data_IF_866585249745
#
_entry.id   IF_866585249745
#
_cell.length_a   1.000
_cell.length_b   1.000
_cell.length_c   1.000
_cell.angle_alpha   90.00
_cell.angle_beta   90.00
_cell.angle_gamma   90.00
#
_symmetry.space_group_name_H-M   'P 1'
#
loop_
_entity.id
_entity.type
_entity.pdbx_description
1 polymer ?
#
# COMPACT_ATOMS: atom_id res chain seq x y z
N UNK A 1 -14.27 -1.99 -8.93
CA UNK A 1 -13.17 -2.25 -7.72
C UNK A 1 -11.63 -3.05 -8.72
N UNK A 2 -11.20 -1.88 -8.94
CA UNK A 2 -10.07 -2.19 -10.00
C UNK A 2 -8.72 -1.17 -9.38
N UNK A 3 -8.68 0.01 -8.56
CA UNK A 3 -8.24 0.68 -7.66
C UNK A 3 -7.22 -0.19 -7.12
N UNK A 4 -7.03 -1.18 -6.17
CA UNK A 4 -6.37 -1.54 -5.41
C UNK A 4 -5.16 -2.54 -6.08
N UNK A 5 -5.64 -3.34 -7.25
CA UNK A 5 -5.06 -3.66 -8.08
C UNK A 5 -3.43 -2.62 -8.09
N UNK A 6 -3.92 -1.13 -9.05
CA UNK A 6 -3.09 -0.65 -9.14
C UNK A 6 -2.24 0.45 -8.25
N UNK A 7 -2.77 0.22 -7.02
CA UNK A 7 -2.87 1.05 -5.91
C UNK A 7 -1.34 1.35 -5.08
N UNK A 8 -0.37 0.12 -5.55
CA UNK A 8 0.95 0.00 -5.36
C UNK A 8 1.63 0.63 -6.66
N UNK A 9 1.33 0.95 -7.75
CA UNK A 9 1.81 1.33 -9.09
C UNK A 9 3.05 2.59 -8.86
N UNK A 10 3.68 3.15 -9.43
CA UNK A 10 4.52 4.27 -8.83
C UNK A 10 3.72 5.27 -9.82
N UNK A 11 3.23 6.88 -9.43
CA UNK A 11 2.36 7.63 -9.54
C UNK A 11 1.16 7.05 -9.73
N UNK A 12 0.64 6.33 -9.47
CA UNK A 12 -0.97 6.07 -9.28
C UNK A 12 -1.51 6.97 -8.23
N UNK A 13 -2.57 7.56 -8.41
CA UNK A 13 -3.38 8.20 -7.75
C UNK A 13 -4.31 8.97 -7.89
N UNK A 14 -5.11 8.81 -7.23
CA UNK A 14 -6.90 9.29 -7.37
C UNK A 14 -7.66 10.52 -6.92
N UNK A 15 -6.32 11.00 -6.48
CA UNK A 15 -5.95 13.03 -5.97
C UNK A 15 -5.56 13.72 -7.45
N UNK A 16 -6.03 13.52 -8.52
CA UNK A 16 -4.99 14.32 -9.46
C UNK A 16 -3.98 14.76 -9.27
N UNK A 17 -3.63 16.18 -9.19
CA UNK A 17 -2.46 16.76 -9.02
C UNK A 17 -2.21 17.10 -7.71
N UNK A 18 -3.03 16.75 -6.93
CA UNK A 18 -2.63 16.66 -4.89
C UNK A 18 -2.02 15.75 -4.60
N UNK A 19 -0.71 15.45 -5.26
CA UNK A 19 0.25 13.98 -4.55
C UNK A 19 0.87 13.49 -5.64
N UNK A 20 2.13 12.88 -5.21
CA UNK A 20 2.95 12.59 -6.42
C UNK A 20 2.46 11.14 -6.92
N UNK A 21 2.09 10.10 -6.27
CA UNK A 21 1.58 8.91 -5.89
C UNK A 21 2.44 8.00 -6.06
N UNK A 22 3.79 8.38 -4.74
CA UNK A 22 4.68 7.60 -4.87
C UNK A 22 4.74 7.05 -3.20
N UNK A 23 3.84 7.31 -2.97
CA UNK A 23 3.82 7.40 -1.26
C UNK A 23 3.78 5.63 -0.68
N UNK A 24 2.81 5.11 -1.21
CA UNK A 24 2.17 3.57 -1.20
C UNK A 24 3.57 2.60 -2.34
N UNK A 25 3.70 3.40 -2.98
CA UNK A 25 4.84 2.03 -4.05
C UNK A 25 6.19 2.08 -3.11
N UNK A 26 7.01 3.46 -2.67
CA UNK A 26 7.66 3.48 -2.10
C UNK A 26 7.47 2.42 -0.43
N UNK A 27 6.51 2.59 0.14
CA UNK A 27 6.12 1.63 1.52
C UNK A 27 6.03 0.21 1.19
N UNK A 28 5.43 -0.01 -0.07
CA UNK A 28 5.44 -1.62 -0.61
C UNK A 28 6.75 -2.16 -0.67
N UNK A 29 7.75 -1.16 -1.25
CA UNK A 29 9.25 -1.82 -1.40
C UNK A 29 9.64 -2.04 0.03
N UNK A 30 9.82 -1.12 0.40
CA UNK A 30 10.18 -1.12 2.07
C UNK A 30 9.64 -2.20 3.25
N UNK A 31 8.50 -2.65 2.65
CA UNK A 31 7.79 -4.06 3.28
C UNK A 31 8.80 -5.21 2.56
N UNK A 32 8.65 -4.92 1.29
CA UNK A 32 8.91 -6.82 0.52
C UNK A 32 10.76 -6.38 1.15
N UNK A 33 11.20 -5.81 1.30
CA UNK A 33 12.80 -5.93 1.24
C UNK A 33 12.94 -6.29 2.34
N UNK A 34 11.98 -6.07 3.72
CA UNK A 34 11.70 -6.42 4.73
C UNK A 34 11.55 -8.48 5.15
N UNK A 35 11.23 -8.60 3.97
CA UNK A 35 10.17 -9.76 3.86
C UNK A 35 9.42 -10.24 4.34
N UNK A 36 8.50 -8.88 4.51
CA UNK A 36 7.05 -8.54 4.54
C UNK A 36 5.77 -8.78 3.44
N UNK A 37 5.06 -8.16 4.18
CA UNK A 37 3.69 -8.33 3.18
C UNK A 37 2.45 -7.26 3.78
N UNK A 38 1.76 -7.00 2.51
CA UNK A 38 0.76 -5.73 2.90
C UNK A 38 -0.74 -6.21 2.30
N UNK A 39 -1.27 -6.14 3.07
CA UNK A 39 -2.93 -6.13 2.38
C UNK A 39 -4.01 -5.18 2.57
N UNK A 40 -4.87 -4.73 2.24
CA UNK A 40 -5.79 -3.83 1.84
C UNK A 40 -7.03 -4.16 1.67
N UNK A 41 -7.89 -3.99 2.42
CA UNK A 41 -9.28 -3.77 2.87
C UNK A 41 -9.73 -2.38 2.63
N UNK A 42 -10.81 -1.88 1.83
CA UNK A 42 -11.12 -0.49 1.75
C UNK A 42 -12.72 -0.68 1.48
N UNK A 43 -13.98 -0.43 1.98
CA UNK A 43 -15.18 0.12 2.00
C UNK A 43 -15.59 1.36 1.82
N UNK A 44 -16.39 2.11 0.48
CA UNK A 44 -16.74 2.89 0.01
C UNK A 44 -17.54 3.49 1.54
N UNK A 45 -17.64 5.17 1.97
CA UNK A 45 -17.93 5.41 3.28
C UNK A 45 -17.76 5.03 4.47
N UNK A 46 -17.03 4.11 4.61
CA UNK A 46 -16.55 3.37 5.86
C UNK A 46 -15.03 3.52 6.17
N UNK A 47 -14.35 3.43 5.20
CA UNK A 47 -12.99 3.49 5.65
C UNK A 47 -11.85 2.84 4.79
N UNK A 48 -10.77 2.64 5.17
CA UNK A 48 -9.82 1.82 4.86
C UNK A 48 -8.66 1.25 5.85
N UNK A 49 -8.06 -0.03 5.95
CA UNK A 49 -7.36 -0.39 7.14
C UNK A 49 -6.33 -1.26 5.62
N UNK A 50 -4.63 -1.02 6.01
CA UNK A 50 -3.52 -2.12 5.56
C UNK A 50 -3.16 -2.52 6.42
N UNK A 51 -3.14 -3.31 6.54
CA UNK A 51 -2.56 -4.66 7.30
C UNK A 51 -1.11 -5.35 6.58
N UNK A 52 -0.07 -4.74 7.39
CA UNK A 52 1.00 -5.08 7.47
C UNK A 52 1.69 -6.25 8.38
N UNK A 53 2.33 -7.14 7.24
CA UNK A 53 3.12 -8.64 8.05
C UNK A 53 4.43 -8.25 8.04
N UNK A 54 5.08 -8.85 9.02
CA UNK A 54 6.64 -8.77 9.18
C UNK A 54 7.11 -9.83 9.62
N UNK A 55 8.56 -10.52 9.01
CA UNK A 55 8.75 -11.40 10.20
C UNK A 55 9.20 -11.16 11.18
N UNK A 56 9.14 -12.01 12.29
CA UNK A 56 9.78 -11.30 13.57
C UNK A 56 11.15 -12.40 13.41
N UNK A 57 12.35 -11.64 13.82
CA UNK A 57 13.82 -12.13 13.96
C UNK A 57 13.64 -13.06 15.03
N UNK A 58 13.94 -14.38 14.65
CA UNK A 58 13.99 -15.57 16.39
C UNK A 58 15.87 -15.59 16.34
N UNK A 59 16.13 -15.11 17.42
CA UNK A 59 17.84 -15.30 17.92
C UNK A 59 18.06 -16.82 17.38
#
# INVERSE_FOLDING_TARGET
MDDIENLFDPFFTTKAQQGTGLGLSVSYGIIRDHGGDIEVKSELDKGTTFTINLPIKTE
#
